data_IF_966463754791
#
_entry.id   IF_966463754791
#
_cell.length_a   1.000
_cell.length_b   1.000
_cell.length_c   1.000
_cell.angle_alpha   90.00
_cell.angle_beta   90.00
_cell.angle_gamma   90.00
#
_symmetry.space_group_name_H-M   'P 1'
#
loop_
_entity.id
_entity.type
_entity.pdbx_description
1 polymer ?
#
# COMPACT_ATOMS: atom_id res chain seq x y z
N UNK A 1 3.54 29.18 -32.66
CA UNK A 1 4.68 28.60 -33.24
C UNK A 1 6.01 28.05 -32.31
N UNK A 2 6.19 26.75 -33.29
CA UNK A 2 6.79 25.44 -32.41
C UNK A 2 8.53 25.72 -31.54
N UNK A 3 8.56 25.72 -30.74
CA UNK A 3 9.97 25.64 -30.22
C UNK A 3 9.86 24.41 -28.84
N UNK A 4 10.09 22.94 -28.54
CA UNK A 4 11.57 22.53 -29.26
C UNK A 4 11.40 20.96 -28.41
N UNK A 5 11.48 20.65 -29.72
CA UNK A 5 11.65 18.74 -29.53
C UNK A 5 13.08 18.58 -29.38
N UNK A 6 12.67 17.62 -28.27
CA UNK A 6 13.95 16.07 -28.61
C UNK A 6 15.23 16.24 -27.35
N UNK A 7 15.53 15.39 -26.87
CA UNK A 7 16.66 14.65 -26.24
C UNK A 7 16.88 15.04 -24.77
N UNK A 8 16.85 13.85 -23.76
CA UNK A 8 16.97 12.73 -23.77
C UNK A 8 16.89 11.74 -22.45
N UNK A 9 16.56 11.27 -21.89
CA UNK A 9 16.63 10.57 -20.72
C UNK A 9 16.03 8.97 -21.23
N UNK A 10 16.50 8.40 -21.81
CA UNK A 10 16.04 6.66 -21.64
C UNK A 10 17.43 6.19 -20.67
N UNK A 11 16.98 6.39 -19.75
CA UNK A 11 17.71 5.40 -18.62
C UNK A 11 17.18 3.86 -19.06
N UNK A 12 18.22 3.25 -19.07
CA UNK A 12 17.63 1.38 -19.08
C UNK A 12 18.34 1.02 -17.60
N UNK A 13 17.17 1.57 -17.05
CA UNK A 13 16.68 0.63 -15.64
C UNK A 13 15.94 -0.01 -14.91
N UNK A 14 16.32 -1.12 -14.92
CA UNK A 14 15.25 -2.46 -14.07
C UNK A 14 14.98 -3.34 -15.24
N UNK A 15 15.58 -3.86 -16.04
CA UNK A 15 15.51 -5.56 -15.98
C UNK A 15 16.09 -6.01 -14.83
N UNK A 16 15.31 -6.32 -14.04
CA UNK A 16 15.92 -7.19 -12.97
C UNK A 16 14.16 -7.22 -11.81
N UNK A 17 13.28 -7.50 -12.42
CA UNK A 17 12.00 -8.05 -11.09
C UNK A 17 11.57 -8.92 -11.86
N UNK A 18 11.78 -10.42 -12.28
CA UNK A 18 11.04 -11.55 -12.12
C UNK A 18 10.43 -11.69 -10.75
N UNK A 19 9.59 -11.95 -11.09
CA UNK A 19 8.29 -12.56 -9.86
C UNK A 19 7.51 -11.37 -9.50
N UNK A 20 6.82 -10.33 -9.91
CA UNK A 20 5.05 -10.14 -9.40
C UNK A 20 4.23 -11.06 -9.88
N UNK A 21 5.35 -12.41 -9.16
CA UNK A 21 4.60 -13.77 -9.43
C UNK A 21 3.59 -13.25 -7.94
N UNK A 22 2.31 -13.25 -8.01
CA UNK A 22 1.02 -12.99 -6.63
C UNK A 22 1.94 -12.33 -5.67
N UNK A 23 1.85 -10.76 -5.55
CA UNK A 23 1.63 -10.02 -4.16
C UNK A 23 0.89 -10.49 -3.34
N UNK A 24 0.30 -12.14 -3.08
CA UNK A 24 -0.42 -12.61 -2.47
C UNK A 24 0.67 -12.85 -0.51
N UNK A 25 -0.22 -11.89 0.23
CA UNK A 25 -0.02 -11.26 1.79
C UNK A 25 0.97 -12.75 1.69
N UNK A 26 2.05 -12.22 2.55
CA UNK A 26 2.53 -13.55 2.76
C UNK A 26 1.96 -14.30 4.11
N UNK A 27 2.69 -15.36 4.42
CA UNK A 27 1.57 -16.74 5.34
C UNK A 27 1.39 -15.85 6.89
N UNK A 28 0.09 -15.57 6.92
CA UNK A 28 0.20 -14.97 8.32
C UNK A 28 0.09 -13.52 9.05
N UNK A 29 1.01 -12.71 7.29
CA UNK A 29 0.56 -11.44 7.72
C UNK A 29 -0.41 -10.29 7.47
N UNK A 30 -1.37 -11.11 7.05
CA UNK A 30 -2.82 -10.38 6.61
C UNK A 30 -3.59 -10.58 8.11
N UNK A 31 -3.60 -11.40 8.50
CA UNK A 31 -3.86 -11.76 10.08
C UNK A 31 -3.24 -11.07 10.84
N UNK A 32 -2.24 -10.36 10.85
CA UNK A 32 -1.63 -10.10 11.69
C UNK A 32 -1.64 -8.27 11.64
N UNK A 33 -2.06 -7.90 10.34
CA UNK A 33 -2.22 -6.48 9.69
C UNK A 33 -3.46 -6.28 10.39
N UNK A 34 -4.44 -7.14 10.04
CA UNK A 34 -6.47 -7.26 10.37
C UNK A 34 -6.61 -7.00 12.31
N UNK A 35 -5.44 -7.87 12.59
CA UNK A 35 -5.37 -8.17 14.19
C UNK A 35 -4.46 -6.85 14.94
N UNK A 36 -3.98 -5.78 14.22
CA UNK A 36 -3.44 -4.37 14.49
C UNK A 36 -4.35 -3.35 14.31
N UNK A 37 -4.93 -3.27 12.84
CA UNK A 37 -5.67 -2.30 12.35
C UNK A 37 -7.08 -2.61 13.01
N UNK A 38 -7.74 -3.60 12.98
CA UNK A 38 -9.18 -3.55 12.78
C UNK A 38 -9.51 -2.80 14.78
N UNK A 39 -9.11 -3.01 15.89
CA UNK A 39 -9.03 -2.51 17.18
C UNK A 39 -8.62 -1.26 17.07
N UNK A 40 -7.70 -0.58 16.77
CA UNK A 40 -7.40 0.58 16.72
C UNK A 40 -8.25 1.31 15.85
N UNK A 41 -8.42 1.04 14.39
CA UNK A 41 -9.62 1.64 13.57
C UNK A 41 -11.22 1.30 14.55
N UNK A 42 -11.69 0.13 15.08
CA UNK A 42 -12.87 0.23 15.78
C UNK A 42 -13.19 1.10 16.98
N UNK A 43 -12.04 1.61 17.54
CA UNK A 43 -12.10 2.50 18.22
C UNK A 43 -12.18 3.58 18.20
N UNK A 44 -12.52 4.01 16.41
CA UNK A 44 -12.72 5.28 15.74
C UNK A 44 -13.90 5.15 14.94
N UNK A 45 -14.24 4.69 14.24
CA UNK A 45 -14.91 4.07 13.08
C UNK A 45 -15.89 2.80 13.69
N UNK A 46 -15.91 2.50 14.80
CA UNK A 46 -16.73 1.46 14.70
C UNK A 46 -16.41 -0.12 14.63
N UNK A 47 -16.42 -1.47 14.91
CA UNK A 47 -16.04 -2.70 14.29
C UNK A 47 -16.38 -2.87 13.01
N UNK A 48 -17.88 -2.68 12.44
CA UNK A 48 -17.70 -2.91 10.98
C UNK A 48 -17.01 -2.15 9.88
N UNK A 49 -17.19 -0.71 10.31
CA UNK A 49 -16.42 -0.25 9.12
C UNK A 49 -14.85 -0.19 9.48
N UNK A 50 -14.36 -0.35 10.79
CA UNK A 50 -12.66 -1.13 10.92
C UNK A 50 -12.76 -2.35 9.83
N UNK A 51 -13.42 -3.60 10.23
CA UNK A 51 -12.98 -4.24 9.27
C UNK A 51 -13.08 -4.07 7.94
N UNK A 52 -13.79 -3.73 6.97
CA UNK A 52 -13.88 -2.87 6.05
C UNK A 52 -12.67 -2.20 5.36
N UNK A 53 -12.33 -1.23 6.19
CA UNK A 53 -11.28 0.31 5.90
C UNK A 53 -9.88 -0.65 6.38
N UNK A 54 -9.83 -1.59 7.09
CA UNK A 54 -8.26 -2.43 6.85
C UNK A 54 -8.67 -3.46 5.78
N UNK A 55 -9.77 -3.99 5.80
CA UNK A 55 -9.80 -4.74 4.28
C UNK A 55 -9.56 -4.09 2.98
N UNK A 56 -10.04 -3.08 2.88
CA UNK A 56 -9.35 -2.33 1.89
C UNK A 56 -7.94 -1.92 1.80
N UNK A 57 -7.62 -1.17 2.91
CA UNK A 57 -5.95 -1.10 3.34
C UNK A 57 -5.08 -1.87 3.42
N UNK A 58 -5.72 -3.40 3.57
CA UNK A 58 -4.72 -4.58 3.37
C UNK A 58 -4.42 -5.04 1.29
N UNK A 59 -5.89 -4.08 0.56
CA UNK A 59 -6.17 -4.69 -0.80
C UNK A 59 -5.28 -3.24 -1.48
N UNK A 60 -5.15 -2.37 -0.78
CA UNK A 60 -4.19 -1.45 -1.53
C UNK A 60 -2.98 -1.43 -0.96
N UNK A 61 -2.46 -2.30 0.13
CA UNK A 61 -0.70 -2.32 0.26
C UNK A 61 -0.47 -3.80 -0.22
N UNK A 62 -1.26 -4.94 -0.49
CA UNK A 62 -1.00 -5.92 -1.24
C UNK A 62 -0.30 -6.49 -2.44
N UNK A 63 0.85 -4.95 -3.22
CA UNK A 63 1.40 -4.56 -3.95
C UNK A 63 2.53 -4.64 -4.17
N UNK A 64 2.76 -4.32 -2.44
CA UNK A 64 4.14 -3.91 -1.72
C UNK A 64 5.10 -5.80 -1.52
N UNK A 65 6.26 -5.34 -1.18
CA UNK A 65 7.34 -6.55 -1.14
C UNK A 65 6.78 -7.14 0.12
N UNK A 66 6.74 -8.23 0.03
CA UNK A 66 6.28 -9.00 1.34
C UNK A 66 8.03 -8.36 2.38
N UNK A 67 9.09 -8.19 1.99
CA UNK A 67 9.81 -7.37 3.31
C UNK A 67 9.20 -6.30 3.87
N UNK A 68 8.52 -5.27 2.84
CA UNK A 68 8.28 -3.87 3.33
C UNK A 68 6.67 -4.67 4.24
N UNK A 69 5.59 -5.17 4.29
CA UNK A 69 4.46 -5.01 4.58
C UNK A 69 5.30 -6.32 5.90
N UNK A 70 6.21 -7.15 5.89
CA UNK A 70 6.80 -7.58 7.28
C UNK A 70 7.25 -6.13 7.83
N UNK A 71 8.02 -5.57 7.41
CA UNK A 71 8.50 -4.53 7.98
C UNK A 71 7.53 -3.22 8.37
N UNK A 72 6.17 -3.03 8.04
CA UNK A 72 5.60 -2.69 8.44
C UNK A 72 4.82 -3.49 9.29
N UNK A 73 4.30 -4.50 9.73
CA UNK A 73 4.31 -5.72 11.04
C UNK A 73 5.03 -5.60 11.91
N UNK A 74 6.58 -5.13 12.05
CA UNK A 74 7.28 -5.22 12.89
C UNK A 74 7.84 -4.36 13.31
N UNK A 75 7.04 -3.07 12.91
CA UNK A 75 6.78 -1.75 12.97
C UNK A 75 8.45 -1.26 12.68
N UNK A 76 9.03 -2.10 12.01
CA UNK A 76 11.01 -1.56 11.41
C UNK A 76 10.39 -1.04 10.27
N UNK A 77 9.67 -0.90 9.27
CA UNK A 77 9.30 0.02 8.55
C UNK A 77 10.02 1.06 8.40
N UNK A 78 10.56 2.12 7.61
CA UNK A 78 11.31 3.22 7.45
C UNK A 78 9.59 4.21 7.51
N UNK A 79 10.22 5.26 7.71
CA UNK A 79 8.88 6.51 8.05
C UNK A 79 8.41 6.95 6.80
N UNK A 80 9.20 6.79 5.32
CA UNK A 80 8.35 6.60 4.43
C UNK A 80 7.90 5.98 3.48
N UNK A 81 7.84 4.50 4.50
CA UNK A 81 7.34 3.47 3.83
C UNK A 81 5.88 3.52 4.76
N UNK A 82 5.60 3.41 6.31
CA UNK A 82 5.06 3.65 6.87
C UNK A 82 3.70 4.87 5.85
N UNK A 83 4.67 5.86 5.75
CA UNK A 83 3.67 7.11 5.31
C UNK A 83 3.12 6.59 3.80
N UNK A 84 4.04 5.98 3.10
CA UNK A 84 3.80 5.51 1.78
C UNK A 84 2.44 4.51 2.16
N UNK A 85 2.66 3.71 3.28
CA UNK A 85 1.39 2.40 3.23
C UNK A 85 -0.38 3.23 3.83
N UNK A 86 0.13 4.63 4.49
CA UNK A 86 -0.60 5.21 5.54
C UNK A 86 -2.15 6.02 4.17
N UNK A 87 -1.10 6.26 3.54
CA UNK A 87 -1.26 7.54 2.27
C UNK A 87 -2.07 6.61 1.24
N UNK A 88 -2.19 4.86 0.93
CA UNK A 88 -2.53 4.19 0.46
C UNK A 88 -4.23 3.58 0.83
N UNK A 89 -3.93 3.36 2.27
CA UNK A 89 -4.75 3.03 3.19
C UNK A 89 -5.64 4.15 3.38
N UNK A 90 -5.40 5.59 3.41
CA UNK A 90 -6.15 6.73 3.22
C UNK A 90 -7.18 6.87 2.59
N UNK A 91 -6.98 6.23 1.11
CA UNK A 91 -7.25 6.53 -0.14
C UNK A 91 -9.10 5.17 0.09
N UNK A 92 -8.33 4.57 1.37
CA UNK A 92 -9.88 3.21 1.54
C UNK A 92 -10.89 4.27 2.45
N UNK A 93 -10.62 4.93 2.86
CA UNK A 93 -11.42 6.01 3.80
C UNK A 93 -12.52 7.07 2.51
N UNK A 94 -13.31 7.08 2.46
CA UNK A 94 -14.20 7.46 1.52
C UNK A 94 -14.02 7.54 -0.21
N UNK A 95 -14.95 6.94 -0.89
CA UNK A 95 -14.61 7.44 -2.48
C UNK A 95 -15.16 9.11 -2.64
N UNK A 96 -13.74 9.65 -3.16
CA UNK A 96 -13.83 10.67 -4.03
C UNK A 96 -13.46 10.17 -5.49
N UNK A 97 -13.74 9.27 -5.99
CA UNK A 97 -13.13 9.03 -7.66
C UNK A 97 -13.28 9.96 -8.73
N UNK A 98 -12.21 10.98 -8.45
CA UNK A 98 -11.77 11.92 -9.20
C UNK A 98 -11.17 11.03 -10.41
N UNK A 99 -11.65 10.10 -11.32
CA UNK A 99 -11.30 9.92 -12.06
C UNK A 99 -11.38 11.32 -13.36
N UNK A 100 -10.17 11.55 -13.67
CA UNK A 100 -9.63 12.45 -14.72
C UNK A 100 -9.13 12.06 -15.95
#
# INVERSE_FOLDING_TARGET
MHLNRLFAVVAPIVLLLPLAAHAEWPKGEREKYMSQCVPAAAEQIGPAAAKAHCACGADAIKSFPASDIQALMDNKASDALKQKAFSQIAACKAENKAKN
#
